data_IF_699768277896
#
_entry.id   IF_699768277896
#
_cell.length_a   1.000
_cell.length_b   1.000
_cell.length_c   1.000
_cell.angle_alpha   90.00
_cell.angle_beta   90.00
_cell.angle_gamma   90.00
#
_symmetry.space_group_name_H-M   'P 1'
#
loop_
_entity.id
_entity.type
_entity.pdbx_description
1 polymer ?
#
# COMPACT_ATOMS: atom_id res chain seq x y z
N UNK A 1 -1.15 11.00 -38.60
CA UNK A 1 -0.97 11.25 -37.52
C UNK A 1 -2.20 10.87 -36.69
N UNK A 2 -2.09 9.73 -35.99
CA UNK A 2 -2.99 9.04 -34.94
C UNK A 2 -2.64 10.10 -34.09
N UNK A 3 -3.79 10.58 -33.56
CA UNK A 3 -4.47 11.46 -32.10
C UNK A 3 -4.96 10.37 -31.02
N UNK A 4 -3.89 9.89 -30.40
CA UNK A 4 -4.24 8.67 -29.21
C UNK A 4 -4.83 9.87 -28.28
N UNK A 5 -6.15 9.90 -28.06
CA UNK A 5 -6.70 11.00 -27.11
C UNK A 5 -6.74 9.63 -26.03
N UNK A 6 -6.17 9.54 -25.40
CA UNK A 6 -5.83 8.89 -23.52
C UNK A 6 -6.98 9.36 -22.95
N UNK A 7 -7.83 9.11 -22.86
CA UNK A 7 -9.09 8.96 -22.24
C UNK A 7 -8.80 9.01 -20.63
N UNK A 8 -8.43 10.14 -19.75
CA UNK A 8 -8.48 10.51 -18.39
C UNK A 8 -9.34 9.91 -17.85
N UNK A 9 -9.64 8.90 -17.86
CA UNK A 9 -11.28 8.11 -16.84
C UNK A 9 -11.17 9.20 -15.44
N UNK A 10 -12.64 9.65 -14.98
CA UNK A 10 -13.04 10.30 -14.49
C UNK A 10 -12.45 9.47 -12.87
N UNK A 11 -11.45 9.74 -11.96
CA UNK A 11 -11.22 8.98 -10.75
C UNK A 11 -12.23 8.65 -9.88
N UNK A 12 -12.69 7.44 -9.56
CA UNK A 12 -13.28 6.84 -8.57
C UNK A 12 -13.33 7.51 -7.35
N UNK A 13 -14.30 7.60 -6.02
CA UNK A 13 -14.04 8.22 -5.24
C UNK A 13 -13.12 7.11 -4.02
N UNK A 14 -12.97 5.84 -4.68
CA UNK A 14 -12.51 4.89 -4.48
C UNK A 14 -11.00 4.75 -4.37
N UNK A 15 -10.55 5.16 -5.43
CA UNK A 15 -9.34 5.74 -6.05
C UNK A 15 -8.48 6.60 -5.75
N UNK A 16 -9.60 7.50 -5.75
CA UNK A 16 -9.25 9.14 -4.78
C UNK A 16 -8.55 8.47 -3.26
N UNK A 17 -9.24 8.18 -1.99
CA UNK A 17 -8.74 7.73 -1.15
C UNK A 17 -8.26 6.90 -1.20
N UNK A 18 -7.75 6.07 -2.25
CA UNK A 18 -6.55 4.77 -1.72
C UNK A 18 -5.71 5.37 -2.26
N UNK A 19 -5.35 6.69 -3.03
CA UNK A 19 -4.39 7.36 -3.71
C UNK A 19 -4.00 8.43 -2.39
N UNK A 20 -4.76 8.88 -1.42
CA UNK A 20 -4.42 9.86 -0.27
C UNK A 20 -3.68 8.56 0.88
N UNK A 21 -4.12 7.67 0.44
CA UNK A 21 -3.76 6.54 1.91
C UNK A 21 -2.23 6.03 1.60
N UNK A 22 -2.27 6.33 -0.12
CA UNK A 22 -0.62 5.87 -0.22
C UNK A 22 0.34 7.35 -0.08
N UNK A 23 -0.24 8.58 -0.45
CA UNK A 23 0.33 9.64 0.14
C UNK A 23 0.92 9.97 1.69
N UNK A 24 -0.35 9.17 2.52
CA UNK A 24 0.47 9.12 4.01
C UNK A 24 0.71 8.26 3.99
N UNK A 25 0.64 7.31 3.60
CA UNK A 25 1.87 5.93 4.48
C UNK A 25 3.72 6.29 3.58
N UNK A 26 3.60 6.73 2.36
CA UNK A 26 4.64 7.41 1.97
C UNK A 26 5.27 8.97 2.94
N UNK A 27 4.52 9.64 3.54
CA UNK A 27 4.58 10.74 4.34
C UNK A 27 5.32 9.82 5.58
N UNK A 28 4.70 9.08 6.21
CA UNK A 28 5.26 8.32 7.26
C UNK A 28 6.53 7.91 7.07
N UNK A 29 6.50 6.99 6.42
CA UNK A 29 7.85 6.20 6.24
C UNK A 29 8.60 7.61 5.91
N UNK A 30 8.92 8.77 5.31
CA UNK A 30 9.65 9.93 5.09
C UNK A 30 9.82 10.57 6.43
N UNK A 31 8.67 10.68 6.96
CA UNK A 31 9.10 11.26 8.55
C UNK A 31 9.98 10.48 9.11
N UNK A 32 9.82 8.74 9.17
CA UNK A 32 10.20 8.08 10.20
C UNK A 32 11.95 8.27 9.93
N UNK A 33 12.22 7.88 8.74
CA UNK A 33 13.49 8.24 8.16
C UNK A 33 14.09 9.60 8.61
N UNK A 34 13.16 10.89 8.47
CA UNK A 34 14.34 11.97 9.15
C UNK A 34 14.15 12.21 10.74
N UNK A 35 13.28 11.89 11.33
CA UNK A 35 12.96 11.76 12.82
C UNK A 35 13.26 10.79 13.52
N UNK A 36 13.40 9.54 12.99
CA UNK A 36 14.26 8.28 13.82
C UNK A 36 15.47 7.53 13.27
N UNK A 37 15.60 7.31 12.26
CA UNK A 37 16.49 6.22 11.62
C UNK A 37 17.62 7.45 11.57
N UNK A 38 17.84 8.75 11.18
CA UNK A 38 18.85 9.68 10.74
C UNK A 38 19.21 10.24 11.81
N UNK A 39 18.34 10.52 13.00
CA UNK A 39 19.04 10.54 14.08
C UNK A 39 20.03 9.72 14.95
N UNK A 40 18.96 8.55 15.10
CA UNK A 40 19.56 7.48 15.82
C UNK A 40 21.29 6.68 15.18
N UNK A 41 21.20 7.05 14.07
CA UNK A 41 22.54 6.82 13.31
C UNK A 41 23.45 7.65 13.53
N UNK A 42 23.43 8.82 13.46
CA UNK A 42 24.29 9.89 13.56
C UNK A 42 24.57 9.81 15.23
N UNK A 43 23.51 9.59 16.21
CA UNK A 43 23.90 8.94 17.76
C UNK A 43 25.16 8.11 17.98
N UNK A 44 24.77 6.94 17.17
CA UNK A 44 25.54 5.87 17.68
C UNK A 44 26.85 6.33 17.00
N UNK A 45 27.14 6.71 15.78
CA UNK A 45 28.12 7.43 15.55
C UNK A 45 28.88 8.97 16.43
N UNK A 46 28.69 9.91 16.57
CA UNK A 46 29.31 10.86 17.82
C UNK A 46 29.36 10.29 19.02
N UNK A 47 28.59 8.98 19.54
CA UNK A 47 28.85 8.17 20.68
C UNK A 47 30.26 7.26 20.81
N UNK A 48 30.70 7.66 19.60
CA UNK A 48 32.01 6.71 19.52
C UNK A 48 33.32 7.51 19.51
N UNK A 49 32.49 8.91 19.34
CA UNK A 49 33.82 10.02 19.61
C UNK A 49 34.39 10.71 20.84
N UNK A 50 35.10 10.78 21.02
CA UNK A 50 35.56 11.26 22.95
C UNK A 50 36.36 12.80 22.68
N UNK A 51 35.36 13.11 22.98
CA UNK A 51 36.26 15.00 22.74
C UNK A 51 35.76 15.52 23.98
N UNK A 52 35.84 14.80 25.04
CA UNK A 52 35.47 15.35 26.32
C UNK A 52 37.09 15.75 26.98
N UNK A 53 37.18 16.76 28.26
CA UNK A 53 38.44 17.30 28.94
C UNK A 53 39.20 15.92 29.72
N UNK A 54 40.32 15.36 29.57
CA UNK A 54 41.27 14.77 29.82
C UNK A 54 41.13 13.38 29.18
N UNK A 55 40.35 13.69 27.99
CA UNK A 55 40.65 12.83 26.53
C UNK A 55 41.85 12.77 26.01
N UNK A 56 42.88 11.72 25.02
CA UNK A 56 43.42 12.01 23.97
C UNK A 56 43.01 13.23 23.24
N UNK A 57 44.19 14.56 23.07
CA UNK A 57 43.95 15.53 22.24
C UNK A 57 43.16 17.02 23.16
N UNK A 58 42.87 16.64 24.19
CA UNK A 58 42.41 17.81 24.92
C UNK A 58 43.76 18.04 25.75
N UNK A 59 43.54 19.27 26.29
CA UNK A 59 44.14 20.42 27.30
C UNK A 59 44.90 19.57 28.37
N UNK A 60 46.10 19.84 28.62
CA UNK A 60 46.63 19.34 29.79
C UNK A 60 46.13 20.08 31.00
N UNK A 61 45.43 18.99 31.93
CA UNK A 61 44.83 19.45 33.33
C UNK A 61 45.13 18.72 34.21
N UNK A 62 45.89 18.19 34.54
CA UNK A 62 47.07 17.44 35.37
C UNK A 62 46.42 16.07 35.56
N UNK A 63 45.44 15.28 34.69
CA UNK A 63 44.72 14.13 34.90
C UNK A 63 45.99 12.75 34.94
N UNK A 64 46.50 13.41 33.93
CA UNK A 64 47.67 12.67 33.28
C UNK A 64 49.22 12.65 33.66
N UNK A 65 50.57 11.65 33.85
CA UNK A 65 51.88 12.12 33.89
C UNK A 65 52.35 13.20 33.16
N UNK A 66 52.76 13.74 33.72
CA UNK A 66 53.95 14.82 32.55
C UNK A 66 55.54 13.91 32.38
N UNK A 67 55.42 13.85 31.57
CA UNK A 67 56.83 13.23 30.51
C UNK A 67 57.64 14.06 29.66
N UNK A 68 58.72 14.03 29.46
CA UNK A 68 59.97 14.34 29.08
C UNK A 68 60.73 13.78 27.94
N UNK A 69 60.62 13.04 28.10
CA UNK A 69 61.21 11.32 27.23
C UNK A 69 61.41 9.89 26.64
N UNK A 70 61.40 9.72 25.68
CA UNK A 70 60.45 8.78 24.77
C UNK A 70 60.37 7.41 25.75
N UNK A 71 61.25 7.05 26.50
CA UNK A 71 60.77 5.99 27.54
C UNK A 71 59.86 6.11 28.26
N UNK A 72 59.38 7.19 28.70
CA UNK A 72 58.09 7.44 30.07
C UNK A 72 57.29 7.43 29.08
N UNK A 73 57.19 7.57 27.38
CA UNK A 73 55.88 7.94 26.49
C UNK A 73 55.83 6.25 26.05
N UNK A 74 56.55 5.15 26.03
CA UNK A 74 56.36 4.34 25.38
C UNK A 74 55.43 2.86 26.13
N UNK A 75 54.77 3.59 26.88
CA UNK A 75 53.97 2.75 28.09
C UNK A 75 53.08 2.42 27.43
N UNK A 76 52.24 3.06 26.81
CA UNK A 76 50.60 2.92 26.06
C UNK A 76 49.78 3.66 26.76
N UNK A 77 50.21 3.74 27.93
CA UNK A 77 49.65 5.09 28.97
C UNK A 77 49.33 6.50 27.97
N UNK A 78 48.36 6.97 28.23
CA UNK A 78 48.58 8.53 28.14
C UNK A 78 49.32 9.66 29.21
N UNK A 79 49.33 10.52 28.00
CA UNK A 79 50.93 11.47 29.15
C UNK A 79 50.49 12.87 28.33
N UNK A 80 51.58 13.35 28.77
CA UNK A 80 51.46 15.42 28.71
C UNK A 80 53.02 15.30 28.49
N UNK A 81 53.33 15.74 27.05
CA UNK A 81 54.99 15.76 26.76
C UNK A 81 55.04 17.02 27.08
N UNK A 82 56.04 17.71 28.21
CA UNK A 82 56.98 18.80 28.20
C UNK A 82 58.19 18.88 27.39
N UNK A 83 58.33 19.83 26.25
CA UNK A 83 59.66 19.92 25.92
C UNK A 83 60.06 21.11 25.98
N UNK A 84 60.90 21.33 25.78
CA UNK A 84 61.86 22.43 25.43
C UNK A 84 62.34 22.71 24.04
N UNK A 85 61.91 23.81 23.44
CA UNK A 85 62.13 24.31 22.15
C UNK A 85 62.59 25.67 21.92
N UNK A 86 63.77 25.31 20.61
CA UNK A 86 64.72 26.55 20.59
C UNK A 86 64.12 27.24 19.48
N UNK A 87 63.90 28.66 19.25
CA UNK A 87 63.41 29.14 17.87
C UNK A 87 63.94 29.59 17.04
N UNK A 88 63.73 28.48 15.59
CA UNK A 88 63.78 29.33 14.39
C UNK A 88 62.30 29.20 13.79
N UNK A 89 61.66 30.50 13.35
CA UNK A 89 60.11 30.65 13.51
C UNK A 89 59.38 29.57 12.07
N UNK A 90 60.44 28.07 11.78
CA UNK A 90 59.69 27.27 10.80
C UNK A 90 58.96 26.11 12.16
N UNK A 91 58.23 26.62 12.83
CA UNK A 91 57.22 25.57 13.80
C UNK A 91 57.16 24.61 13.02
N UNK A 92 57.49 22.98 13.70
CA UNK A 92 57.14 21.93 12.76
C UNK A 92 57.14 21.25 11.86
N UNK A 93 58.53 21.92 10.97
CA UNK A 93 58.79 21.05 9.31
C UNK A 93 58.24 19.11 9.95
N UNK A 94 57.06 18.94 9.50
CA UNK A 94 56.85 17.86 9.52
C UNK A 94 56.84 17.66 7.82
N UNK A 95 56.27 16.11 7.82
CA UNK A 95 55.89 15.86 6.20
C UNK A 95 54.83 14.73 6.10
N UNK A 96 54.90 14.31 4.98
CA UNK A 96 53.61 13.27 4.91
C UNK A 96 53.82 12.32 4.65
N UNK A 97 53.45 10.73 5.65
CA UNK A 97 53.84 9.42 5.83
C UNK A 97 52.27 9.03 4.91
N UNK A 98 52.29 8.43 3.54
CA UNK A 98 50.88 8.38 3.23
C UNK A 98 50.02 9.78 2.87
N UNK A 99 48.56 9.54 2.85
CA UNK A 99 48.00 10.51 2.77
C UNK A 99 48.05 11.53 4.44
N UNK A 100 48.56 10.94 5.70
CA UNK A 100 48.64 11.64 6.59
C UNK A 100 50.02 12.73 6.82
N UNK A 101 49.38 14.33 7.55
CA UNK A 101 50.45 15.01 7.61
C UNK A 101 50.84 14.57 9.11
N UNK A 102 52.27 14.21 9.09
CA UNK A 102 52.61 14.36 10.79
C UNK A 102 53.95 15.55 11.25
N UNK A 103 53.35 15.51 12.32
CA UNK A 103 54.36 16.53 12.71
C UNK A 103 55.63 15.91 13.52
N UNK A 104 56.88 17.37 13.38
CA UNK A 104 58.05 16.66 13.80
C UNK A 104 57.98 17.50 15.18
N UNK A 105 58.48 16.50 16.01
CA UNK A 105 58.66 16.71 17.66
C UNK A 105 60.20 16.19 18.09
N UNK A 106 61.08 16.90 18.10
CA UNK A 106 62.28 16.67 18.15
C UNK A 106 62.66 17.03 20.11
N UNK A 107 62.82 15.84 20.69
CA UNK A 107 63.12 15.56 22.07
C UNK A 107 64.05 15.91 22.64
N UNK A 108 64.69 16.08 23.88
CA UNK A 108 65.87 16.32 24.87
C UNK A 108 66.92 15.56 24.42
N UNK A 109 66.78 14.52 24.36
CA UNK A 109 67.79 12.94 23.91
C UNK A 109 68.30 13.25 22.12
N UNK A 110 67.47 13.86 21.53
CA UNK A 110 67.63 14.29 19.83
C UNK A 110 66.70 13.32 19.26
N UNK A 111 65.90 12.35 20.15
CA UNK A 111 64.92 11.58 19.50
C UNK A 111 63.69 12.69 18.53
N UNK A 112 63.54 12.21 17.21
CA UNK A 112 62.75 12.68 16.34
C UNK A 112 61.53 11.77 16.41
N UNK A 113 60.34 11.93 16.51
CA UNK A 113 59.50 11.52 16.59
C UNK A 113 58.13 12.38 15.70
N UNK A 114 57.33 10.93 14.95
CA UNK A 114 56.57 12.16 14.50
C UNK A 114 55.03 12.31 15.04
N UNK A 115 54.13 13.05 15.36
CA UNK A 115 52.84 13.39 15.96
C UNK A 115 52.26 14.15 15.12
N UNK A 116 50.69 13.43 15.57
CA UNK A 116 49.33 14.42 15.14
C UNK A 116 49.31 15.21 16.59
N UNK A 117 49.12 16.39 15.99
CA UNK A 117 48.95 17.40 17.34
C UNK A 117 48.04 18.83 17.10
N UNK A 118 47.18 18.27 18.16
CA UNK A 118 45.98 20.03 18.10
C UNK A 118 46.80 21.04 18.86
N UNK A 119 47.08 21.69 17.76
CA UNK A 119 47.74 23.10 18.27
C UNK A 119 47.09 23.44 18.96
N UNK A 120 45.28 23.92 18.92
CA UNK A 120 44.64 24.79 19.58
C UNK A 120 44.95 24.39 21.35
N UNK A 121 44.96 23.07 21.67
CA UNK A 121 45.02 22.34 23.16
C UNK A 121 46.83 22.70 23.60
N UNK A 122 47.48 23.28 22.85
CA UNK A 122 48.99 23.61 23.34
C UNK A 122 49.52 24.69 24.07
N UNK A 123 50.13 24.47 24.83
CA UNK A 123 50.71 25.80 25.84
C UNK A 123 51.87 26.00 25.89
N UNK A 124 52.43 27.60 25.50
CA UNK A 124 54.01 27.77 25.43
C UNK A 124 54.35 28.93 26.51
N UNK A 125 54.77 28.23 27.46
CA UNK A 125 56.10 29.34 28.42
C UNK A 125 57.37 29.62 27.85
N UNK A 126 57.61 30.87 27.96
CA UNK A 126 59.00 31.29 27.07
C UNK A 126 59.96 31.60 28.70
N UNK A 127 61.15 30.68 28.38
CA UNK A 127 61.71 30.73 29.14
C UNK A 127 62.58 31.69 29.84
N UNK A 128 62.65 31.63 30.99
CA UNK A 128 64.17 33.19 31.43
C UNK A 128 64.78 32.56 32.45
N UNK A 129 65.88 32.96 31.74
CA UNK A 129 67.62 32.41 32.27
C UNK A 129 67.39 33.12 33.46
N UNK A 130 68.48 33.02 34.47
CA UNK A 130 68.73 33.35 35.94
C UNK A 130 69.13 34.76 35.76
N UNK A 131 68.80 35.56 36.17
CA UNK A 131 69.34 37.15 36.21
C UNK A 131 68.95 38.05 34.74
N UNK A 132 68.35 37.08 34.07
CA UNK A 132 67.75 37.97 32.68
C UNK A 132 66.53 38.82 33.20
N UNK A 133 66.34 40.32 32.64
CA UNK A 133 65.76 41.32 32.74
C UNK A 133 64.25 40.54 31.81
N UNK A 134 64.62 39.92 30.79
CA UNK A 134 63.51 39.68 29.96
C UNK A 134 63.29 38.17 29.85
N UNK A 135 62.42 37.86 29.67
CA UNK A 135 62.46 36.27 28.77
C UNK A 135 62.97 36.05 27.63
N UNK A 136 63.54 34.88 27.06
CA UNK A 136 63.82 33.81 26.08
C UNK A 136 62.35 34.20 24.99
N UNK A 137 62.73 35.00 23.96
CA UNK A 137 61.47 34.64 23.12
C UNK A 137 61.61 33.63 22.04
N UNK A 138 63.08 32.58 22.42
CA UNK A 138 63.80 31.92 21.27
C UNK A 138 63.94 30.28 22.07
N UNK A 139 63.29 30.43 23.36
CA UNK A 139 63.26 29.46 24.00
C UNK A 139 61.80 28.97 25.02
N UNK A 140 61.52 28.35 24.24
CA UNK A 140 59.79 28.21 25.07
C UNK A 140 59.62 26.66 25.58
N UNK A 141 58.84 26.31 26.73
CA UNK A 141 58.85 25.23 27.20
C UNK A 141 57.20 25.06 26.49
N UNK A 142 57.09 23.80 25.59
CA UNK A 142 55.51 23.62 25.04
C UNK A 142 55.17 22.26 25.86
N UNK A 143 54.13 22.73 26.38
CA UNK A 143 53.20 21.50 26.70
C UNK A 143 52.11 21.20 25.77
N UNK A 144 51.91 19.81 25.34
CA UNK A 144 51.28 19.28 24.43
C UNK A 144 50.06 19.26 25.15
N UNK A 145 49.41 18.68 23.99
CA UNK A 145 47.84 18.22 24.36
C UNK A 145 48.03 16.54 25.02
N UNK A 146 46.87 15.98 26.04
CA UNK A 146 47.23 15.01 26.31
C UNK A 146 47.27 13.61 25.21
N UNK A 147 48.54 13.08 25.36
CA UNK A 147 49.00 12.33 24.11
C UNK A 147 48.92 10.72 24.36
N UNK A 148 49.01 10.05 23.18
CA UNK A 148 49.20 8.24 23.66
C UNK A 148 50.55 7.95 22.59
N UNK A 149 51.16 7.32 22.67
CA UNK A 149 51.76 6.44 21.78
C UNK A 149 50.94 5.40 20.97
N UNK A 150 50.83 5.35 19.54
CA UNK A 150 49.75 5.01 18.65
C UNK A 150 50.93 3.64 17.53
N UNK A 151 50.58 2.42 17.65
CA UNK A 151 51.38 1.89 16.39
C UNK A 151 50.99 2.32 14.79
N UNK A 152 51.78 2.61 14.10
CA UNK A 152 51.80 2.91 13.14
C UNK A 152 50.09 1.92 12.26
N UNK A 153 49.15 2.50 11.49
CA UNK A 153 48.63 2.10 10.53
C UNK A 153 48.77 0.97 9.14
N UNK A 154 48.48 -0.06 9.40
CA UNK A 154 49.03 -1.18 8.80
C UNK A 154 49.66 -0.69 7.24
N UNK A 155 48.93 0.19 6.21
CA UNK A 155 49.28 0.72 5.03
C UNK A 155 50.29 1.84 5.43
N UNK A 156 50.48 2.50 6.26
CA UNK A 156 51.73 3.52 6.57
C UNK A 156 53.01 2.41 7.30
N UNK A 157 53.03 1.39 7.50
CA UNK A 157 53.79 0.71 8.58
C UNK A 157 55.48 1.02 7.47
N UNK A 158 55.28 0.74 6.05
CA UNK A 158 56.33 0.48 5.49
C UNK A 158 57.38 2.21 4.98
N UNK A 159 56.41 2.67 4.82
CA UNK A 159 56.63 4.26 4.67
C UNK A 159 57.13 5.09 5.47
N UNK A 160 56.55 4.65 6.82
CA UNK A 160 57.11 5.41 8.27
C UNK A 160 58.50 4.97 8.35
N UNK A 161 58.95 3.70 8.17
CA UNK A 161 60.32 2.56 8.36
C UNK A 161 60.94 3.44 7.12
N UNK A 162 60.76 3.55 6.07
CA UNK A 162 61.43 4.31 4.89
C UNK A 162 61.95 6.11 5.37
N UNK A 163 60.94 6.61 6.27
CA UNK A 163 60.81 8.09 6.34
C UNK A 163 62.11 9.10 6.98
N UNK A 164 63.07 9.69 6.23
CA UNK A 164 64.58 9.82 6.90
C UNK A 164 64.45 10.42 7.70
N UNK A 165 63.16 11.40 8.03
CA UNK A 165 63.22 12.83 9.06
C UNK A 165 62.78 12.35 10.33
N UNK A 166 62.53 11.23 10.90
CA UNK A 166 62.08 10.82 12.12
C UNK A 166 63.68 9.46 12.36
N UNK A 167 63.70 9.75 13.58
CA UNK A 167 64.60 8.59 14.09
C UNK A 167 63.55 7.56 14.77
N UNK A 168 62.64 7.76 15.75
CA UNK A 168 61.78 6.87 15.94
C UNK A 168 60.84 5.84 15.39
N UNK A 169 60.37 4.43 14.83
CA UNK A 169 60.12 4.58 14.05
C UNK A 169 58.57 3.28 14.57
N UNK A 170 58.72 2.77 15.93
CA UNK A 170 57.45 1.53 16.32
C UNK A 170 56.50 2.67 16.22
N UNK A 171 56.09 3.61 16.26
CA UNK A 171 54.98 4.69 16.22
C UNK A 171 54.54 5.91 15.84
N UNK A 172 54.02 6.53 16.43
CA UNK A 172 53.20 7.98 16.38
C UNK A 172 52.99 8.56 17.51
N UNK A 173 53.45 9.59 17.91
CA UNK A 173 52.59 10.29 19.39
C UNK A 173 51.17 10.83 18.75
N UNK A 174 49.85 9.89 18.99
CA UNK A 174 48.83 10.81 18.72
C UNK A 174 48.19 11.70 19.77
N UNK A 175 48.55 13.10 19.29
CA UNK A 175 48.17 14.49 20.65
C UNK A 175 46.88 15.06 20.05
N UNK A 176 46.21 14.33 18.94
CA UNK A 176 44.90 14.72 18.14
C UNK A 176 44.01 14.12 18.45
N UNK A 177 43.48 12.80 18.72
CA UNK A 177 42.94 12.13 19.09
C UNK A 177 41.45 11.79 18.67
N UNK A 178 40.20 11.97 19.53
CA UNK A 178 39.01 11.80 18.15
C UNK A 178 38.77 13.95 17.47
N UNK A 179 39.20 14.68 18.44
CA UNK A 179 39.08 15.83 17.95
C UNK A 179 39.35 16.60 15.86
N UNK A 180 40.15 15.18 15.75
CA UNK A 180 40.11 15.56 14.32
C UNK A 180 39.42 15.02 13.24
N UNK A 181 38.01 13.81 14.42
CA UNK A 181 36.97 13.64 13.26
C UNK A 181 36.09 14.18 13.51
N UNK A 182 35.91 14.17 11.58
CA UNK A 182 34.25 14.61 11.23
C UNK A 182 33.16 13.84 10.82
N UNK A 183 32.31 14.37 11.91
CA UNK A 183 30.88 13.93 11.88
C UNK A 183 30.38 13.80 10.54
N UNK A 184 29.01 13.02 10.05
CA UNK A 184 28.13 13.33 9.24
C UNK A 184 27.73 14.45 9.45
N UNK A 185 27.48 15.03 8.56
CA UNK A 185 25.95 16.11 7.96
C UNK A 185 24.79 16.02 9.04
N UNK A 186 24.14 16.10 9.91
CA UNK A 186 23.03 15.23 10.34
C UNK A 186 21.74 16.13 9.28
N UNK A 187 21.64 17.49 8.63
CA UNK A 187 20.81 17.62 7.90
C UNK A 187 21.00 16.74 6.64
N UNK A 188 21.81 16.67 6.56
CA UNK A 188 22.28 15.97 5.09
C UNK A 188 21.40 14.45 5.43
N UNK A 189 22.02 13.96 6.35
CA UNK A 189 21.60 12.48 6.37
C UNK A 189 20.02 12.41 6.83
N UNK A 190 19.52 13.54 7.59
CA UNK A 190 17.74 13.58 8.13
C UNK A 190 17.36 13.26 6.45
N UNK A 191 18.07 14.01 5.16
CA UNK A 191 17.43 14.39 3.74
C UNK A 191 17.88 12.90 3.14
N UNK A 192 18.70 12.81 3.59
CA UNK A 192 18.94 11.13 2.71
C UNK A 192 18.18 9.87 3.32
N UNK A 193 18.13 9.55 4.28
CA UNK A 193 17.42 9.38 5.34
C UNK A 193 15.80 9.08 4.87
N UNK A 194 15.34 10.18 4.82
CA UNK A 194 14.07 10.66 4.42
C UNK A 194 13.65 10.20 3.04
N UNK A 195 14.41 10.70 2.54
CA UNK A 195 13.97 10.08 0.91
C UNK A 195 14.57 8.27 0.61
N UNK A 196 15.01 7.86 1.25
CA UNK A 196 15.12 6.31 0.92
C UNK A 196 13.92 5.85 1.49
N UNK A 197 13.55 6.41 2.93
CA UNK A 197 12.09 5.71 3.45
C UNK A 197 11.05 5.93 2.68
N UNK A 198 11.04 7.11 2.32
CA UNK A 198 9.70 7.71 1.09
C UNK A 198 9.87 6.69 -0.08
N UNK A 199 11.16 6.17 -0.57
CA UNK A 199 11.06 5.11 -1.56
C UNK A 199 10.56 3.99 -0.64
N UNK A 200 10.63 3.53 0.12
CA UNK A 200 10.04 2.22 0.90
C UNK A 200 8.92 2.42 0.78
N UNK A 201 8.28 3.59 1.52
CA UNK A 201 6.73 3.84 1.64
C UNK A 201 6.14 4.33 0.26
N UNK A 202 6.27 4.54 -0.84
CA UNK A 202 5.50 4.14 -2.09
C UNK A 202 5.55 2.33 -2.02
N UNK A 203 6.59 1.94 -2.10
CA UNK A 203 6.77 0.41 -2.40
C UNK A 203 5.87 -0.13 -1.60
N UNK A 204 5.86 0.16 -0.41
CA UNK A 204 4.65 -0.74 0.73
C UNK A 204 3.34 -0.13 0.17
N UNK A 205 3.50 0.61 0.37
CA UNK A 205 1.90 1.69 0.08
C UNK A 205 1.25 1.03 -1.01
N UNK A 206 1.76 0.88 -2.43
CA UNK A 206 1.48 0.66 -3.06
C UNK A 206 0.50 -0.78 -3.34
N UNK A 207 2.05 -2.22 -2.68
CA UNK A 207 1.44 -3.39 -2.70
C UNK A 207 0.34 -3.25 -1.45
N UNK A 208 0.05 -2.75 -0.31
CA UNK A 208 -0.98 -2.15 0.50
C UNK A 208 -2.45 -1.77 -0.29
N UNK A 209 -2.03 -1.00 -0.85
CA UNK A 209 -3.63 -0.37 -1.73
C UNK A 209 -3.69 -1.36 -2.50
N UNK A 210 -3.21 -2.16 -3.72
CA UNK A 210 -3.45 -3.23 -4.72
C UNK A 210 -4.46 -4.42 -3.51
N UNK A 211 -3.47 -4.46 -2.15
CA UNK A 211 -4.44 -5.54 -1.63
C UNK A 211 -5.99 -4.95 -1.07
N UNK A 212 -5.65 -4.21 -0.49
CA UNK A 212 -7.45 -3.45 -0.54
C UNK A 212 -8.18 -3.36 -1.64
N UNK A 213 -7.79 -3.10 -2.26
CA UNK A 213 -8.76 -2.86 -3.65
C UNK A 213 -9.06 -4.10 -4.14
N UNK A 214 -7.89 -5.67 -3.76
CA UNK A 214 -8.29 -6.62 -4.20
C UNK A 214 -9.60 -7.50 -3.27
N UNK A 215 -9.11 -7.18 -2.02
CA UNK A 215 -10.18 -6.96 -1.13
C UNK A 215 -11.56 -6.84 -1.25
N UNK A 216 -11.76 -5.40 -1.34
CA UNK A 216 -12.75 -4.81 -1.96
C UNK A 216 -13.20 -5.25 -3.00
N UNK A 217 -13.04 -5.15 -4.14
CA UNK A 217 -13.46 -5.95 -5.13
C UNK A 217 -14.30 -7.50 -5.19
N UNK A 218 -13.69 -8.48 -4.03
CA UNK A 218 -13.64 -9.50 -3.96
C UNK A 218 -15.43 -9.69 -2.95
N UNK A 219 -15.35 -8.10 -2.24
CA UNK A 219 -16.48 -8.37 -1.30
C UNK A 219 -17.30 -7.70 -2.36
N UNK A 220 -17.43 -6.88 -3.27
CA UNK A 220 -18.49 -6.30 -4.10
C UNK A 220 -19.14 -7.60 -4.84
N UNK A 221 -18.20 -8.04 -5.10
CA UNK A 221 -18.55 -9.00 -6.29
C UNK A 221 -19.27 -10.02 -5.76
N UNK A 222 -19.06 -10.71 -4.26
CA UNK A 222 -19.82 -11.47 -3.28
C UNK A 222 -21.01 -10.96 -3.20
N UNK A 223 -21.27 -9.51 -3.17
CA UNK A 223 -22.48 -9.07 -2.46
C UNK A 223 -23.52 -9.23 -3.44
N UNK A 224 -23.54 -9.22 -4.81
CA UNK A 224 -24.91 -9.91 -5.73
C UNK A 224 -24.28 -11.38 -6.18
N UNK A 225 -23.62 -12.31 -5.64
CA UNK A 225 -23.74 -13.63 -5.80
C UNK A 225 -24.62 -14.05 -4.57
N UNK A 226 -25.53 -15.02 -5.02
CA UNK A 226 -25.97 -15.56 -4.36
C UNK A 226 -25.62 -16.66 -2.84
N UNK A 227 -26.07 -16.68 -2.01
CA UNK A 227 -25.02 -17.10 -0.44
C UNK A 227 -26.09 -18.24 0.03
N UNK A 228 -27.18 -17.93 0.06
CA UNK A 228 -28.51 -18.78 0.31
C UNK A 228 -29.19 -19.86 -0.59
N UNK A 229 -29.66 -20.87 -0.28
CA UNK A 229 -30.62 -21.44 -1.29
C UNK A 229 -31.98 -20.92 -1.32
N UNK A 230 -32.48 -19.59 -0.72
CA UNK A 230 -32.99 -18.71 -0.95
C UNK A 230 -33.15 -17.29 -2.01
N UNK A 231 -31.40 -17.22 -1.96
CA UNK A 231 -31.37 -16.06 -2.87
C UNK A 231 -31.13 -16.86 -3.88
N UNK A 232 -30.84 -18.09 -3.85
CA UNK A 232 -30.33 -18.99 -5.23
C UNK A 232 -31.70 -19.26 -6.05
N UNK A 233 -32.99 -20.08 -5.20
CA UNK A 233 -34.11 -19.99 -5.60
C UNK A 233 -34.54 -18.48 -6.56
N UNK A 234 -34.98 -17.63 -5.51
CA UNK A 234 -35.56 -16.27 -5.96
C UNK A 234 -34.60 -15.95 -7.31
N UNK A 235 -33.19 -16.30 -7.70
CA UNK A 235 -32.70 -16.11 -8.71
C UNK A 235 -32.98 -16.99 -9.91
N UNK A 236 -33.57 -17.92 -9.53
CA UNK A 236 -34.01 -19.09 -10.95
C UNK A 236 -34.70 -18.58 -11.57
N UNK A 237 -36.26 -17.67 -10.88
CA UNK A 237 -37.15 -17.58 -11.21
C UNK A 237 -36.72 -16.42 -12.50
N UNK A 238 -35.58 -15.58 -12.48
CA UNK A 238 -35.34 -14.24 -13.12
C UNK A 238 -33.80 -14.97 -14.04
N UNK A 239 -33.42 -16.23 -13.77
CA UNK A 239 -32.31 -16.67 -14.17
C UNK A 239 -31.57 -16.62 -15.57
N UNK A 240 -32.63 -16.82 -16.51
CA UNK A 240 -32.22 -16.73 -18.04
C UNK A 240 -31.73 -15.27 -18.59
N UNK A 241 -33.13 -14.29 -17.81
CA UNK A 241 -32.88 -12.66 -18.12
C UNK A 241 -31.38 -12.79 -17.40
N UNK A 242 -30.90 -12.83 -16.37
CA UNK A 242 -30.16 -12.42 -15.45
C UNK A 242 -28.45 -13.13 -15.88
N UNK A 243 -28.71 -14.29 -16.78
CA UNK A 243 -27.41 -14.81 -17.36
C UNK A 243 -27.19 -13.97 -19.20
N UNK A 244 -28.39 -13.32 -19.43
CA UNK A 244 -28.71 -12.58 -20.66
C UNK A 244 -27.79 -10.77 -20.63
N UNK A 245 -28.48 -10.80 -19.43
CA UNK A 245 -28.07 -9.18 -19.29
C UNK A 245 -26.57 -9.15 -18.67
N UNK A 246 -25.71 -10.20 -17.80
CA UNK A 246 -24.40 -10.45 -17.91
C UNK A 246 -23.37 -10.11 -18.96
N UNK A 247 -23.73 -10.47 -19.96
CA UNK A 247 -23.51 -10.92 -21.50
C UNK A 247 -23.33 -9.10 -21.91
N UNK A 248 -23.93 -8.42 -21.06
CA UNK A 248 -23.67 -7.07 -21.99
C UNK A 248 -23.13 -6.16 -21.29
N UNK A 249 -22.14 -5.34 -22.14
CA UNK A 249 -21.24 -4.36 -21.66
C UNK A 249 -21.99 -2.74 -21.10
N UNK A 250 -21.21 -1.82 -20.80
CA UNK A 250 -21.95 -0.58 -20.38
C UNK A 250 -22.76 -0.01 -21.16
N UNK A 251 -21.77 -0.27 -22.82
CA UNK A 251 -22.53 0.20 -23.82
C UNK A 251 -23.99 -0.12 -24.34
N UNK A 252 -24.33 -1.62 -24.19
CA UNK A 252 -25.46 -2.82 -24.11
C UNK A 252 -25.04 -3.59 -24.97
N UNK A 253 -23.81 -3.95 -25.53
CA UNK A 253 -23.30 -4.95 -26.52
C UNK A 253 -23.14 -6.08 -25.88
N UNK A 254 -23.49 -6.79 -26.48
CA UNK A 254 -22.69 -8.38 -26.19
C UNK A 254 -21.51 -8.66 -26.03
N UNK A 255 -20.52 -9.25 -24.96
CA UNK A 255 -19.06 -9.54 -25.08
C UNK A 255 -18.46 -10.68 -24.85
N UNK A 256 -19.36 -11.36 -23.96
CA UNK A 256 -18.90 -12.91 -23.93
C UNK A 256 -20.21 -13.57 -23.79
N UNK A 257 -20.61 -14.94 -24.76
CA UNK A 257 -21.19 -15.70 -24.41
C UNK A 257 -21.50 -16.27 -23.49
N UNK A 258 -22.95 -16.56 -22.65
CA UNK A 258 -23.05 -17.03 -21.32
C UNK A 258 -22.96 -19.11 -21.77
N UNK A 259 -22.18 -19.51 -20.95
CA UNK A 259 -21.66 -21.02 -20.82
C UNK A 259 -22.38 -21.56 -19.63
N UNK A 260 -21.94 -22.68 -19.02
CA UNK A 260 -22.47 -23.22 -17.50
C UNK A 260 -21.24 -22.58 -16.34
N UNK A 261 -20.62 -22.53 -17.08
CA UNK A 261 -19.23 -21.84 -16.04
C UNK A 261 -19.56 -20.22 -15.88
N UNK A 262 -20.19 -19.48 -16.49
CA UNK A 262 -21.03 -18.15 -16.27
C UNK A 262 -21.49 -18.03 -15.01
N UNK A 263 -20.81 -16.56 -14.15
CA UNK A 263 -21.18 -16.68 -12.76
C UNK A 263 -22.36 -16.01 -13.13
N UNK A 264 -23.41 -16.23 -11.64
CA UNK A 264 -24.32 -16.22 -11.16
C UNK A 264 -24.54 -15.14 -9.96
N UNK A 265 -25.23 -13.63 -10.69
CA UNK A 265 -25.29 -12.79 -9.97
C UNK A 265 -27.16 -12.37 -9.66
N UNK A 266 -27.42 -11.50 -8.41
CA UNK A 266 -28.79 -11.62 -8.25
C UNK A 266 -28.73 -9.87 -9.11
N UNK A 267 -30.17 -9.64 -9.77
CA UNK A 267 -30.06 -8.64 -10.45
C UNK A 267 -29.08 -8.66 -11.68
N UNK A 268 -28.76 -10.19 -12.02
CA UNK A 268 -27.72 -9.90 -13.28
C UNK A 268 -25.94 -9.82 -13.34
N UNK A 269 -26.15 -8.97 -12.99
CA UNK A 269 -24.98 -8.05 -12.39
C UNK A 269 -24.14 -8.45 -11.32
N UNK A 270 -22.97 -7.86 -11.51
CA UNK A 270 -21.68 -7.92 -10.28
C UNK A 270 -22.19 -6.65 -9.54
N UNK A 271 -22.25 -6.19 -7.90
CA UNK A 271 -22.55 -5.07 -7.33
C UNK A 271 -21.39 -4.14 -7.79
N UNK A 272 -21.15 -3.30 -8.47
CA UNK A 272 -19.91 -2.39 -8.93
C UNK A 272 -21.15 -1.10 -9.94
N UNK A 273 -20.08 -0.28 -9.92
CA UNK A 273 -20.66 1.21 -10.17
C UNK A 273 -21.13 1.17 -11.68
N UNK A 274 -20.53 0.61 -12.48
CA UNK A 274 -20.63 0.40 -14.28
C UNK A 274 -21.94 -0.51 -14.43
N UNK A 275 -21.87 -1.44 -13.89
CA UNK A 275 -23.18 -2.34 -13.21
C UNK A 275 -24.83 -1.37 -12.68
N UNK A 276 -24.19 -0.60 -11.70
CA UNK A 276 -25.14 0.16 -11.29
C UNK A 276 -25.70 1.09 -12.74
N UNK A 277 -25.20 1.75 -12.87
CA UNK A 277 -25.07 2.98 -13.95
C UNK A 277 -26.03 2.29 -15.76
N UNK A 278 -25.43 1.14 -15.77
CA UNK A 278 -26.43 0.37 -16.89
C UNK A 278 -27.63 -0.17 -16.28
N UNK A 279 -27.65 -0.48 -15.33
CA UNK A 279 -28.61 -0.91 -14.45
C UNK A 279 -30.11 0.34 -14.25
N UNK A 280 -29.53 1.36 -14.23
CA UNK A 280 -30.14 2.69 -13.96
C UNK A 280 -31.34 3.13 -15.39
N UNK A 281 -29.66 2.93 -16.39
CA UNK A 281 -29.97 3.31 -17.94
C UNK A 281 -31.02 2.80 -18.38
N UNK A 282 -31.14 1.24 -18.23
CA UNK A 282 -32.10 0.45 -18.70
C UNK A 282 -33.23 0.22 -17.94
N UNK A 283 -33.86 0.40 -16.67
CA UNK A 283 -34.77 1.09 -15.79
C UNK A 283 -35.53 2.05 -16.52
N UNK A 284 -34.68 3.32 -16.39
CA UNK A 284 -35.35 4.44 -17.61
C UNK A 284 -35.99 4.11 -18.57
N UNK A 285 -34.80 3.74 -19.39
CA UNK A 285 -34.81 3.31 -21.09
C UNK A 285 -36.13 2.52 -21.27
N UNK A 286 -36.11 1.44 -20.98
CA UNK A 286 -36.63 0.31 -21.20
C UNK A 286 -37.64 0.17 -20.46
N UNK A 287 -37.67 0.40 -18.76
CA UNK A 287 -39.10 0.49 -18.70
C UNK A 287 -39.23 1.59 -17.83
N UNK A 288 -39.23 2.80 -18.20
CA UNK A 288 -39.76 4.25 -18.08
C UNK A 288 -39.19 4.33 -16.06
N UNK A 289 -38.94 3.20 -15.27
CA UNK A 289 -38.62 3.26 -14.02
C UNK A 289 -38.11 4.58 -13.89
N UNK A 290 -37.91 5.70 -13.05
CA UNK A 290 -37.07 6.56 -12.68
C UNK A 290 -36.61 6.68 -11.19
N UNK A 291 -37.47 6.47 -10.26
CA UNK A 291 -37.19 6.50 -8.78
C UNK A 291 -37.60 4.28 -7.77
N UNK A 292 -37.31 4.74 -6.81
CA UNK A 292 -37.75 3.40 -6.30
C UNK A 292 -39.14 3.24 -6.12
N UNK A 293 -40.09 4.19 -6.15
CA UNK A 293 -41.43 4.12 -5.88
C UNK A 293 -42.06 3.46 -7.33
N UNK A 294 -42.07 4.57 -8.37
CA UNK A 294 -41.93 3.64 -9.45
C UNK A 294 -41.42 2.22 -9.69
N UNK A 295 -40.55 1.71 -9.39
CA UNK A 295 -40.48 0.28 -9.27
C UNK A 295 -41.04 -0.58 -8.27
N UNK A 296 -41.19 -0.12 -7.15
CA UNK A 296 -42.51 -0.78 -6.76
C UNK A 296 -43.79 -0.98 -6.87
N UNK A 297 -43.82 0.13 -7.36
CA UNK A 297 -45.60 0.63 -8.02
C UNK A 297 -45.57 -0.64 -9.28
N UNK A 298 -44.55 -0.50 -10.11
CA UNK A 298 -44.85 -1.66 -11.46
C UNK A 298 -44.64 -3.36 -10.98
N UNK A 299 -44.30 -3.19 -9.76
CA UNK A 299 -43.77 -4.94 -9.25
C UNK A 299 -45.03 -5.25 -8.64
N UNK A 300 -45.81 -4.40 -7.87
CA UNK A 300 -47.14 -4.77 -7.23
C UNK A 300 -48.20 -4.61 -8.43
N UNK A 301 -47.75 -3.76 -9.24
CA UNK A 301 -48.87 -4.11 -10.58
C UNK A 301 -48.64 -5.82 -11.05
N UNK A 302 -47.59 -6.10 -11.74
CA UNK A 302 -47.22 -7.34 -11.97
C UNK A 302 -47.34 -8.84 -11.12
N UNK A 303 -47.20 -8.37 -10.18
CA UNK A 303 -47.28 -9.50 -9.12
C UNK A 303 -48.30 -9.96 -8.27
N UNK A 304 -49.67 -8.82 -8.19
CA UNK A 304 -50.75 -8.59 -7.74
C UNK A 304 -52.01 -7.47 -8.07
N UNK A 305 -51.28 -7.28 -8.95
CA UNK A 305 -52.47 -6.08 -9.65
C UNK A 305 -53.04 -6.78 -10.59
N UNK A 306 -53.62 -5.59 -11.56
CA UNK A 306 -54.23 -6.20 -12.66
C UNK A 306 -53.36 -6.56 -13.72
N UNK A 307 -52.09 -6.50 -13.92
CA UNK A 307 -51.44 -6.96 -14.95
C UNK A 307 -50.74 -8.52 -14.75
N UNK A 308 -51.16 -8.80 -13.33
CA UNK A 308 -51.07 -10.71 -13.43
C UNK A 308 -52.36 -11.01 -13.35
N UNK A 309 -53.54 -10.81 -12.61
CA UNK A 309 -54.85 -11.35 -12.58
C UNK A 309 -55.44 -11.05 -13.83
N UNK A 310 -55.09 -10.54 -14.81
CA UNK A 310 -55.97 -10.62 -16.06
C UNK A 310 -54.98 -11.59 -17.21
N UNK A 311 -54.21 -11.61 -16.54
CA UNK A 311 -53.23 -12.63 -17.58
C UNK A 311 -54.44 -14.11 -18.08
N UNK A 312 -54.26 -14.59 -19.04
CA UNK A 312 -55.34 -15.83 -19.30
C UNK A 312 -54.48 -16.86 -19.82
N UNK A 313 -53.14 -16.35 -20.30
CA UNK A 313 -51.75 -17.96 -20.54
C UNK A 313 -51.29 -17.94 -19.13
N UNK A 314 -50.43 -18.92 -18.86
CA UNK A 314 -49.43 -19.71 -18.23
C UNK A 314 -48.60 -18.48 -18.56
N UNK A 315 -48.23 -18.81 -20.35
CA UNK A 315 -46.81 -17.89 -20.50
C UNK A 315 -47.14 -16.38 -19.86
N UNK A 316 -48.32 -15.49 -20.01
CA UNK A 316 -48.58 -14.31 -19.25
C UNK A 316 -48.15 -14.03 -17.99
N UNK A 317 -48.74 -15.47 -17.47
CA UNK A 317 -48.66 -15.17 -15.73
C UNK A 317 -46.72 -15.05 -15.36
N UNK A 318 -45.99 -15.94 -16.08
CA UNK A 318 -44.53 -16.38 -15.94
C UNK A 318 -43.74 -15.36 -16.33
N UNK A 319 -44.24 -14.36 -17.51
CA UNK A 319 -43.68 -13.54 -17.89
C UNK A 319 -43.82 -11.97 -16.64
N UNK A 320 -44.82 -11.91 -15.89
CA UNK A 320 -45.05 -10.86 -14.93
C UNK A 320 -44.17 -11.39 -14.13
N UNK A 321 -44.48 -12.58 -13.45
CA UNK A 321 -43.86 -12.90 -12.41
C UNK A 321 -42.81 -12.82 -12.04
N UNK A 322 -41.92 -13.66 -13.27
CA UNK A 322 -40.43 -13.60 -12.92
C UNK A 322 -39.76 -12.35 -13.48
N UNK A 323 -40.29 -11.55 -14.09
CA UNK A 323 -40.01 -10.00 -14.30
C UNK A 323 -40.19 -8.88 -12.79
N UNK A 324 -41.03 -9.52 -12.43
CA UNK A 324 -41.20 -8.69 -10.97
C UNK A 324 -40.13 -9.15 -10.19
N UNK A 325 -40.13 -10.38 -9.70
CA UNK A 325 -38.26 -10.31 -8.76
C UNK A 325 -37.13 -10.08 -9.84
N UNK A 326 -37.07 -10.11 -11.20
CA UNK A 326 -35.68 -9.36 -11.89
C UNK A 326 -35.93 -7.75 -11.58
N UNK A 327 -37.08 -7.54 -11.53
CA UNK A 327 -37.06 -5.72 -11.36
C UNK A 327 -36.32 -5.38 -9.85
N UNK A 328 -36.69 -6.07 -8.90
CA UNK A 328 -36.32 -6.06 -7.30
C UNK A 328 -35.03 -6.61 -7.46
N UNK A 329 -34.35 -7.78 -8.42
CA UNK A 329 -32.73 -7.75 -8.66
C UNK A 329 -32.10 -6.46 -9.20
N UNK A 330 -32.72 -5.86 -10.53
CA UNK A 330 -32.16 -4.79 -10.84
C UNK A 330 -32.40 -3.16 -9.79
N UNK A 331 -33.21 -3.22 -8.82
CA UNK A 331 -33.41 -2.22 -7.76
C UNK A 331 -32.80 -2.27 -6.91
N UNK A 332 -31.53 -3.90 -6.66
CA UNK A 332 -30.67 -4.03 -5.62
C UNK A 332 -29.56 -3.64 -6.37
N UNK A 333 -29.42 -3.77 -7.42
CA UNK A 333 -28.54 -3.07 -7.82
C UNK A 333 -27.80 -1.79 -8.49
N UNK A 334 -28.98 -1.30 -8.69
CA UNK A 334 -29.29 -0.05 -8.82
C UNK A 334 -28.98 0.73 -7.47
N UNK A 335 -28.88 0.46 -6.67
CA UNK A 335 -28.47 0.71 -5.05
C UNK A 335 -29.96 1.64 -4.56
N UNK A 336 -31.03 0.98 -5.20
CA UNK A 336 -32.52 1.58 -4.76
C UNK A 336 -32.66 0.71 -3.47
N UNK A 337 -32.44 -0.68 -3.60
CA UNK A 337 -33.06 -1.25 -2.50
C UNK A 337 -31.94 -2.24 -2.12
N UNK A 338 -31.96 -2.64 -0.75
CA UNK A 338 -31.13 -3.00 0.27
C UNK A 338 -31.36 -4.63 -0.06
N UNK A 339 -30.10 -5.24 0.21
CA UNK A 339 -30.47 -7.28 -0.04
C UNK A 339 -31.56 -7.65 0.76
N UNK A 340 -31.76 -7.09 1.51
CA UNK A 340 -32.61 -7.33 2.83
C UNK A 340 -34.34 -7.31 2.00
N UNK A 341 -34.29 -6.07 1.86
CA UNK A 341 -35.74 -5.79 1.02
C UNK A 341 -36.00 -6.38 -0.48
N UNK A 342 -34.49 -6.50 -0.84
CA UNK A 342 -35.32 -6.99 -2.29
C UNK A 342 -35.46 -8.95 -2.06
N UNK A 343 -35.29 -9.24 -1.11
CA UNK A 343 -35.69 -10.68 -0.72
C UNK A 343 -37.01 -10.92 -0.08
N UNK A 344 -36.70 -10.13 0.35
CA UNK A 344 -38.75 -9.82 1.60
C UNK A 344 -39.45 -9.62 0.49
N UNK A 345 -39.00 -8.89 -0.26
CA UNK A 345 -40.55 -8.60 -1.50
C UNK A 345 -40.14 -9.52 -2.45
N UNK A 346 -39.25 -10.02 -3.08
CA UNK A 346 -38.59 -11.46 -3.98
C UNK A 346 -39.65 -12.95 -3.60
N UNK A 347 -39.22 -12.77 -2.04
CA UNK A 347 -40.24 -13.82 -1.49
C UNK A 347 -41.63 -14.25 -1.68
N UNK A 348 -42.18 -13.03 -1.35
CA UNK A 348 -43.95 -13.08 -1.48
C UNK A 348 -44.14 -13.04 -3.21
N UNK A 349 -43.49 -12.92 -4.02
CA UNK A 349 -43.71 -12.75 -5.33
C UNK A 349 -43.26 -14.37 -5.63
N UNK A 350 -42.31 -14.88 -4.56
CA UNK A 350 -42.21 -16.42 -5.07
C UNK A 350 -42.88 -17.54 -4.51
N UNK A 351 -43.42 -17.23 -3.09
CA UNK A 351 -44.54 -17.65 -3.10
C UNK A 351 -45.58 -17.75 -3.86
N UNK A 352 -45.99 -16.79 -4.82
CA UNK A 352 -47.28 -16.77 -5.77
C UNK A 352 -46.79 -17.85 -6.91
N UNK A 353 -45.42 -17.71 -7.63
CA UNK A 353 -44.61 -18.23 -8.04
C UNK A 353 -45.20 -19.68 -7.74
N UNK A 354 -44.70 -20.46 -6.66
CA UNK A 354 -45.18 -21.63 -5.99
C UNK A 354 -46.13 -21.89 -6.37
N UNK A 355 -47.31 -21.29 -6.04
CA UNK A 355 -48.63 -21.63 -5.96
C UNK A 355 -49.39 -21.66 -7.66
N UNK A 356 -48.57 -21.22 -8.53
CA UNK A 356 -49.12 -20.55 -10.16
C UNK A 356 -48.63 -21.83 -10.56
N UNK A 357 -47.02 -21.99 -10.86
CA UNK A 357 -46.75 -22.94 -11.40
C UNK A 357 -46.33 -24.64 -10.44
N UNK A 358 -46.74 -25.60 -11.41
CA UNK A 358 -45.54 -27.41 -10.90
C UNK A 358 -44.42 -27.52 -10.41
N UNK A 359 -43.51 -26.30 -10.95
CA UNK A 359 -42.33 -26.55 -10.96
C UNK A 359 -41.05 -25.48 -12.13
N UNK A 360 -40.07 -25.94 -11.75
CA UNK A 360 -39.22 -24.89 -12.46
C UNK A 360 -39.32 -25.42 -14.33
N UNK A 361 -39.29 -26.52 -14.57
CA UNK A 361 -39.52 -27.00 -16.14
C UNK A 361 -40.91 -26.04 -16.54
N UNK A 362 -42.12 -25.80 -15.74
CA UNK A 362 -43.56 -25.43 -16.44
C UNK A 362 -43.00 -24.13 -16.30
N UNK A 363 -42.49 -23.25 -15.05
CA UNK A 363 -42.15 -21.49 -14.96
C UNK A 363 -41.46 -21.45 -16.33
N UNK A 364 -39.88 -22.26 -16.61
CA UNK A 364 -39.19 -21.43 -17.50
C UNK A 364 -39.62 -22.08 -19.27
N UNK A 365 -40.24 -22.69 -19.18
CA UNK A 365 -41.12 -22.67 -20.91
C UNK A 365 -41.84 -21.84 -20.56
N UNK A 366 -42.79 -21.69 -19.81
CA UNK A 366 -43.58 -20.74 -19.72
C UNK A 366 -43.50 -18.69 -19.89
N UNK A 367 -42.07 -18.83 -18.66
CA UNK A 367 -41.39 -17.79 -19.40
C UNK A 367 -41.18 -17.43 -21.39
N UNK A 368 -40.38 -18.71 -21.49
CA UNK A 368 -39.36 -19.03 -22.93
C UNK A 368 -40.65 -18.25 -24.03
N UNK A 369 -41.54 -18.96 -23.84
CA UNK A 369 -42.94 -18.64 -24.74
C UNK A 369 -43.26 -17.32 -24.64
N UNK A 370 -43.59 -17.06 -23.42
CA UNK A 370 -44.05 -15.61 -23.27
C UNK A 370 -43.11 -14.13 -24.19
N UNK A 371 -41.60 -14.63 -23.51
CA UNK A 371 -40.50 -14.11 -24.24
C UNK A 371 -40.41 -14.43 -26.11
N UNK A 372 -40.25 -15.48 -26.26
CA UNK A 372 -40.63 -15.71 -28.12
C UNK A 372 -42.16 -14.47 -28.53
N UNK A 373 -43.18 -14.90 -27.86
CA UNK A 373 -44.01 -13.96 -28.74
C UNK A 373 -43.82 -12.62 -28.52
N UNK A 374 -43.40 -12.15 -27.39
CA UNK A 374 -42.68 -10.64 -27.19
C UNK A 374 -41.85 -10.28 -27.77
N UNK A 375 -40.64 -10.90 -28.41
CA UNK A 375 -39.76 -11.00 -29.04
C UNK A 375 -39.69 -10.72 -30.67
N UNK A 376 -40.93 -11.83 -30.86
CA UNK A 376 -41.43 -11.61 -32.07
C UNK A 376 -41.99 -10.15 -32.64
N UNK A 377 -43.22 -9.74 -31.58
CA UNK A 377 -43.60 -8.58 -31.58
C UNK A 377 -42.70 -7.47 -31.88
N UNK A 378 -41.55 -7.29 -30.92
CA UNK A 378 -41.15 -6.31 -31.48
C UNK A 378 -40.32 -6.39 -32.48
N UNK A 379 -39.56 -7.49 -32.88
CA UNK A 379 -38.37 -7.89 -33.80
C UNK A 379 -38.96 -8.13 -35.14
N UNK A 380 -39.64 -9.14 -35.51
CA UNK A 380 -40.22 -9.98 -36.15
C UNK A 380 -39.16 -10.49 -36.73
N UNK A 381 -38.51 -10.70 -38.42
CA UNK A 381 -37.28 -11.61 -38.58
C UNK A 381 -36.18 -11.83 -37.79
N UNK A 382 -36.13 -10.56 -37.32
CA UNK A 382 -34.83 -10.27 -36.73
C UNK A 382 -34.61 -10.87 -34.76
N UNK A 383 -35.87 -11.55 -34.65
CA UNK A 383 -36.29 -12.41 -33.47
C UNK A 383 -35.06 -13.82 -33.51
N UNK A 384 -35.18 -14.08 -34.08
CA UNK A 384 -34.67 -15.81 -34.08
C UNK A 384 -33.63 -16.03 -34.05
N UNK A 385 -32.39 -14.92 -33.55
CA UNK A 385 -31.26 -14.96 -33.42
C UNK A 385 -31.10 -14.64 -31.72
N UNK A 386 -31.89 -13.90 -30.97
CA UNK A 386 -32.41 -13.59 -29.88
C UNK A 386 -32.97 -14.52 -28.99
N UNK A 387 -34.34 -15.17 -29.76
CA UNK A 387 -34.59 -16.35 -28.95
C UNK A 387 -33.78 -17.79 -29.26
N UNK A 388 -33.44 -17.98 -30.03
CA UNK A 388 -32.17 -19.16 -30.20
C UNK A 388 -31.21 -18.99 -28.56
N UNK A 389 -30.69 -17.42 -28.61
CA UNK A 389 -29.96 -17.50 -27.43
C UNK A 389 -30.41 -17.72 -26.20
N UNK A 390 -31.59 -17.43 -26.25
CA UNK A 390 -32.53 -17.61 -24.82
C UNK A 390 -32.46 -19.09 -24.37
N UNK A 391 -33.09 -19.82 -25.46
CA UNK A 391 -32.78 -21.45 -25.15
C UNK A 391 -31.61 -21.88 -24.92
N UNK A 392 -30.81 -21.36 -25.73
CA UNK A 392 -29.60 -21.99 -25.03
C UNK A 392 -28.52 -21.49 -23.80
N UNK A 393 -29.40 -20.42 -23.31
CA UNK A 393 -29.17 -20.07 -21.90
C UNK A 393 -29.96 -20.74 -21.27
N UNK A 394 -30.86 -21.52 -21.25
CA UNK A 394 -31.30 -22.12 -20.49
C UNK A 394 -31.32 -23.76 -20.52
N UNK A 395 -30.74 -23.93 -21.42
CA UNK A 395 -29.91 -25.47 -21.84
C UNK A 395 -28.50 -25.35 -20.72
N UNK A 396 -27.59 -24.28 -20.84
CA UNK A 396 -26.84 -23.87 -20.14
C UNK A 396 -27.06 -24.19 -18.60
N UNK A 397 -28.12 -22.91 -18.27
CA UNK A 397 -28.69 -22.95 -16.61
C UNK A 397 -29.04 -24.70 -16.11
N UNK A 398 -29.91 -25.49 -16.54
CA UNK A 398 -30.08 -26.46 -16.60
C UNK A 398 -28.85 -27.96 -16.65
N UNK A 399 -27.77 -27.29 -17.20
CA UNK A 399 -26.52 -28.34 -17.40
C UNK A 399 -25.88 -27.97 -16.29
N UNK A 400 -25.41 -26.78 -15.59
CA UNK A 400 -24.75 -26.71 -14.82
C UNK A 400 -25.00 -26.96 -13.47
N UNK A 401 -23.82 -27.67 -12.64
CA UNK A 401 -24.30 -28.31 -10.61
C UNK A 401 -24.98 -27.54 -10.29
N UNK A 402 -24.30 -26.20 -10.02
CA UNK A 402 -24.64 -24.90 -9.35
C UNK A 402 -26.29 -24.46 -9.64
N UNK A 403 -26.84 -25.30 -10.67
CA UNK A 403 -28.09 -24.52 -11.39
C UNK A 403 -28.87 -24.05 -10.16
N UNK A 404 -30.08 -22.97 -9.98
CA UNK A 404 -31.08 -22.43 -8.88
C UNK A 404 -32.28 -23.70 -9.53
N UNK A 405 -32.31 -24.69 -10.71
CA UNK A 405 -32.87 -25.34 -10.66
C UNK A 405 -33.23 -26.59 -10.50
N UNK A 406 -31.87 -27.05 -9.32
CA UNK A 406 -32.10 -28.17 -8.35
C UNK A 406 -32.31 -28.25 -7.16
N UNK A 407 -32.52 -26.78 -7.26
CA UNK A 407 -33.66 -26.59 -5.64
C UNK A 407 -34.87 -27.38 -5.77
N UNK A 408 -35.38 -27.31 -4.59
CA UNK A 408 -36.97 -28.00 -4.09
C UNK A 408 -38.01 -27.06 -4.67
N UNK A 409 -38.55 -27.15 -5.43
CA UNK A 409 -39.76 -25.98 -6.00
C UNK A 409 -40.05 -25.21 -4.77
N UNK A 410 -40.96 -26.11 -3.90
CA UNK A 410 -41.44 -25.86 -2.73
C UNK A 410 -40.30 -25.40 -1.69
N UNK A 411 -39.43 -24.64 -1.77
CA UNK A 411 -38.47 -24.24 -0.42
C UNK A 411 -39.37 -22.81 0.11
N UNK A 412 -39.02 -23.35 1.40
CA UNK A 412 -39.24 -22.18 1.92
C UNK A 412 -38.80 -20.92 2.21
N UNK A 413 -39.48 -19.91 1.33
CA UNK A 413 -39.00 -18.61 1.15
C UNK A 413 -39.02 -17.69 2.04
N UNK A 414 -40.15 -17.88 3.19
CA UNK A 414 -40.25 -16.88 4.77
C UNK A 414 -41.56 -16.72 4.89
N UNK A 415 -41.81 -15.64 5.73
CA UNK A 415 -42.95 -15.20 6.42
C UNK A 415 -44.92 -16.05 6.08
N UNK A 416 -44.78 -16.64 5.33
CA UNK A 416 -46.30 -17.53 4.96
C UNK A 416 -46.08 -19.12 4.84
N UNK A 417 -45.04 -19.46 6.03
CA UNK A 417 -45.25 -20.82 5.72
C UNK A 417 -46.13 -21.71 6.72
N UNK A 418 -47.54 -20.79 6.39
CA UNK A 418 -48.47 -21.91 7.28
C UNK A 418 -50.07 -21.75 6.46
N UNK A 419 -49.73 -21.26 5.27
CA UNK A 419 -50.73 -21.63 4.21
C UNK A 419 -49.82 -22.12 2.64
N UNK A 420 -49.56 -23.30 2.37
CA UNK A 420 -49.29 -24.00 1.10
C UNK A 420 -50.38 -24.55 1.28
N UNK A 421 -51.63 -24.40 0.38
CA UNK A 421 -52.36 -24.86 -0.18
C UNK A 421 -52.21 -23.79 -2.45
N UNK A 422 -52.73 -24.53 -2.86
CA UNK A 422 -52.73 -24.04 -4.33
C UNK A 422 -53.57 -23.56 -4.47
N UNK A 423 -53.82 -22.52 -4.84
CA UNK A 423 -54.57 -21.72 -5.54
C UNK A 423 -55.89 -22.09 -6.52
N UNK A 424 -56.85 -22.21 -6.41
CA UNK A 424 -58.07 -23.09 -6.73
C UNK A 424 -58.75 -22.21 -7.79
N UNK A 425 -58.50 -22.24 -8.83
CA UNK A 425 -58.81 -21.55 -9.99
C UNK A 425 -59.81 -21.03 -9.79
N UNK A 426 -60.55 -19.69 -10.01
CA UNK A 426 -62.27 -19.36 -10.14
C UNK A 426 -62.97 -19.89 -11.21
N UNK A 427 -63.33 -20.86 -10.21
CA UNK A 427 -64.85 -21.88 -11.35
C UNK A 427 -65.72 -20.72 -11.48
N UNK A 428 -65.72 -20.34 -12.64
CA UNK A 428 -66.73 -19.52 -13.01
C UNK A 428 -67.88 -20.08 -12.78
N UNK A 429 -68.84 -19.04 -11.97
CA UNK A 429 -70.61 -19.17 -12.17
C UNK A 429 -71.02 -18.20 -13.03
N UNK A 430 -71.76 -18.83 -13.91
CA UNK A 430 -72.78 -18.28 -14.95
C UNK A 430 -72.75 -16.98 -15.81
#
# INVERSE_FOLDING_TARGET
>A
MAVTRVYVGHSSTRQKVLAVGLLAVMGLFGAVGSLVVAPALYQKEAGQVDVSPGSIGSMADGSVPVVTTLKEMEGGEPFVLRNEEFGDWTRSTGEMIGETYYNKITLEDGTVLAAKIRFEAETEEFVREEGALRADYEHTVVTYPIGVMRPWPQEEQELAEAAGWITYKDGYADMEGDFGVELPDLEKMKTDWSLKMLAAGLVAGLAATTAVDLFMGRKEGRASTPQTEQEMWILGTYANWAQNFGQLNYKGRLTSPNTVASPLYLGGRPKDEDSKKLTIKVLKKDWGIKTREDLLDTVEYMSKGSGFWDCTTQSGRAWELCRSTQLLGMGYIAGWLTKKEMLERSSVVGNIIQRVFGGWEELSESYLEAYTDWRVQVSGQQAEAAIVMRRQIQQNLNNRKDSPYRLPWMLPLGMDSERMERVKEKTGEV
#
